data_IF_618172742764
#
_entry.id   IF_618172742764
#
_cell.length_a   1.000
_cell.length_b   1.000
_cell.length_c   1.000
_cell.angle_alpha   90.00
_cell.angle_beta   90.00
_cell.angle_gamma   90.00
#
_symmetry.space_group_name_H-M   'P 1'
#
loop_
_entity.id
_entity.type
_entity.pdbx_description
1 polymer ?
#
# COMPACT_ATOMS: atom_id res chain seq x y z
N UNK A 1 -39.80 19.78 -20.24
CA UNK A 1 -41.14 18.66 -19.86
C UNK A 1 -40.98 17.63 -19.24
N UNK A 2 -39.91 16.69 -19.42
CA UNK A 2 -39.24 15.65 -18.66
C UNK A 2 -39.10 16.20 -17.00
N UNK A 3 -38.44 17.43 -16.98
CA UNK A 3 -37.91 18.13 -15.92
C UNK A 3 -39.11 18.95 -15.24
N UNK A 4 -40.25 18.84 -16.04
CA UNK A 4 -41.33 19.20 -14.68
C UNK A 4 -42.40 18.34 -14.53
N UNK A 5 -42.07 17.16 -15.19
CA UNK A 5 -42.87 15.34 -14.56
C UNK A 5 -42.03 14.84 -13.21
N UNK A 6 -40.59 15.31 -13.77
CA UNK A 6 -39.61 14.43 -12.31
C UNK A 6 -39.81 15.59 -10.88
N UNK A 7 -39.87 17.21 -11.28
CA UNK A 7 -40.11 17.97 -9.99
C UNK A 7 -42.00 17.74 -9.58
N UNK A 8 -42.71 17.18 -10.36
CA UNK A 8 -43.72 16.94 -10.00
C UNK A 8 -44.10 15.23 -9.41
N UNK A 9 -43.59 14.87 -10.08
CA UNK A 9 -43.18 13.81 -9.20
C UNK A 9 -42.68 13.43 -8.12
N UNK A 10 -41.47 14.33 -7.59
CA UNK A 10 -40.83 14.72 -6.60
C UNK A 10 -41.74 15.47 -5.53
N UNK A 11 -42.82 16.62 -6.01
CA UNK A 11 -43.63 17.39 -5.09
C UNK A 11 -44.77 16.55 -4.95
N UNK A 12 -44.91 15.29 -5.57
CA UNK A 12 -46.32 14.81 -5.89
C UNK A 12 -45.77 13.49 -4.45
N UNK A 13 -44.95 12.95 -4.73
CA UNK A 13 -44.55 12.10 -4.05
C UNK A 13 -44.07 12.32 -2.56
N UNK A 14 -43.51 13.08 -2.31
CA UNK A 14 -43.43 13.67 -1.21
C UNK A 14 -44.36 14.42 -0.64
N UNK A 15 -45.40 14.28 -1.17
CA UNK A 15 -47.03 14.98 -0.69
C UNK A 15 -47.44 13.64 -0.12
N UNK A 16 -47.29 12.51 -0.81
CA UNK A 16 -48.27 11.52 -0.65
C UNK A 16 -47.38 10.15 -0.01
N UNK A 17 -47.58 9.81 1.10
CA UNK A 17 -46.72 8.46 2.41
C UNK A 17 -46.54 7.17 1.61
N UNK A 18 -47.35 6.87 0.21
CA UNK A 18 -48.16 5.76 -0.08
C UNK A 18 -48.29 5.96 -1.78
N UNK A 19 -47.19 5.14 -2.17
CA UNK A 19 -46.89 5.08 -3.66
C UNK A 19 -47.35 3.76 -3.82
N UNK A 20 -48.69 3.58 -5.38
CA UNK A 20 -48.90 2.10 -5.73
C UNK A 20 -48.76 2.08 -6.68
N UNK A 21 -47.26 1.61 -7.42
CA UNK A 21 -46.52 1.46 -9.19
C UNK A 21 -47.45 0.18 -9.66
N UNK A 22 -48.01 -0.57 -9.00
CA UNK A 22 -49.24 -1.11 -9.67
C UNK A 22 -49.62 -0.65 -11.53
N UNK A 23 -49.60 0.51 -11.50
CA UNK A 23 -50.63 0.61 -12.95
C UNK A 23 -49.08 1.88 -14.01
N UNK A 24 -47.68 1.90 -13.50
CA UNK A 24 -47.10 2.13 -13.88
C UNK A 24 -46.00 1.22 -15.08
N UNK A 25 -46.15 1.82 -16.36
CA UNK A 25 -45.32 0.81 -17.58
C UNK A 25 -43.86 1.16 -16.91
N UNK A 26 -42.80 0.47 -17.68
CA UNK A 26 -41.44 0.44 -17.18
C UNK A 26 -40.78 2.04 -17.70
N UNK A 27 -41.29 2.67 -18.37
CA UNK A 27 -40.45 4.11 -18.61
C UNK A 27 -40.93 4.69 -17.44
N UNK A 28 -42.44 4.84 -16.67
CA UNK A 28 -42.95 5.48 -16.09
C UNK A 28 -42.05 5.24 -14.47
N UNK A 29 -41.94 3.89 -14.15
CA UNK A 29 -41.39 3.35 -12.71
C UNK A 29 -39.63 3.55 -13.24
N UNK A 30 -38.96 3.75 -14.41
CA UNK A 30 -37.66 4.02 -14.08
C UNK A 30 -38.04 5.33 -14.05
N UNK A 31 -38.41 6.64 -14.58
CA UNK A 31 -38.64 7.86 -14.34
C UNK A 31 -38.60 8.48 -12.92
N UNK A 32 -39.21 7.56 -12.14
CA UNK A 32 -39.60 7.36 -10.73
C UNK A 32 -38.44 7.08 -10.10
N UNK A 33 -37.33 6.30 -10.16
CA UNK A 33 -36.47 5.51 -9.66
C UNK A 33 -34.97 6.60 -10.41
N UNK A 34 -35.16 7.30 -11.82
CA UNK A 34 -34.19 8.46 -11.92
C UNK A 34 -34.22 9.38 -11.47
N UNK A 35 -35.16 9.59 -10.43
CA UNK A 35 -35.41 11.54 -9.91
C UNK A 35 -34.22 11.50 -8.95
N UNK A 36 -33.33 12.55 -9.66
CA UNK A 36 -32.42 13.35 -8.72
C UNK A 36 -32.30 13.29 -7.11
N UNK A 37 -32.28 12.65 -6.73
CA UNK A 37 -32.20 12.22 -5.00
C UNK A 37 -31.34 11.48 -4.49
N UNK A 38 -30.43 12.09 -3.28
CA UNK A 38 -29.57 11.00 -2.71
C UNK A 38 -30.27 9.85 -2.24
N UNK A 39 -31.52 9.73 -2.17
CA UNK A 39 -32.41 8.91 -1.21
C UNK A 39 -33.95 9.07 -2.04
N UNK A 40 -34.57 7.88 -2.45
CA UNK A 40 -35.85 7.67 -2.97
C UNK A 40 -36.02 6.60 -2.32
N UNK A 41 -37.40 6.67 -1.18
CA UNK A 41 -38.50 6.37 -0.50
C UNK A 41 -39.21 5.24 -0.95
N UNK A 42 -39.10 5.00 -2.21
CA UNK A 42 -40.00 4.12 -2.91
C UNK A 42 -39.16 2.98 -4.24
N UNK A 43 -37.49 3.03 -3.60
CA UNK A 43 -37.05 2.41 -4.12
C UNK A 43 -36.98 1.07 -4.74
N UNK A 44 -37.13 0.48 -3.60
CA UNK A 44 -37.71 -0.87 -3.01
C UNK A 44 -39.03 -1.64 -3.72
N UNK A 45 -40.03 -0.65 -3.32
CA UNK A 45 -41.46 -0.40 -4.66
C UNK A 45 -41.72 -0.60 -5.80
N UNK A 46 -40.38 0.59 -6.52
CA UNK A 46 -40.63 0.44 -7.77
C UNK A 46 -39.75 -0.62 -8.52
N UNK A 47 -38.37 -1.30 -7.99
CA UNK A 47 -37.78 -2.32 -8.05
C UNK A 47 -38.78 -3.29 -7.87
N UNK A 48 -39.63 -3.79 -6.59
CA UNK A 48 -40.21 -4.83 -6.79
C UNK A 48 -41.60 -4.65 -8.15
N UNK A 49 -42.21 -3.38 -8.50
CA UNK A 49 -42.68 -3.39 -9.33
C UNK A 49 -42.14 -3.84 -10.61
N UNK A 50 -41.08 -3.66 -10.73
CA UNK A 50 -40.29 -4.25 -12.02
C UNK A 50 -40.12 -5.36 -12.30
N UNK A 51 -40.19 -6.51 -11.08
CA UNK A 51 -39.90 -7.58 -11.21
C UNK A 51 -40.80 -8.51 -11.31
N UNK A 52 -42.30 -7.63 -12.01
CA UNK A 52 -43.68 -8.30 -12.25
C UNK A 52 -44.00 -8.16 -13.83
N UNK A 53 -43.20 -6.83 -14.48
CA UNK A 53 -43.33 -7.23 -15.84
C UNK A 53 -42.25 -7.44 -16.74
N UNK A 54 -42.50 -7.63 -17.91
CA UNK A 54 -41.69 -8.58 -18.95
C UNK A 54 -40.24 -8.27 -19.04
N UNK A 55 -39.45 -9.17 -18.47
CA UNK A 55 -38.25 -8.94 -18.09
C UNK A 55 -37.39 -8.95 -19.62
N UNK A 56 -37.57 -8.78 -20.72
CA UNK A 56 -36.96 -8.25 -22.01
C UNK A 56 -37.05 -6.84 -22.41
N UNK A 57 -38.64 -6.24 -21.98
CA UNK A 57 -38.90 -4.89 -21.61
C UNK A 57 -37.91 -4.37 -20.35
N UNK A 58 -38.04 -5.01 -19.72
CA UNK A 58 -37.18 -4.33 -18.03
C UNK A 58 -35.65 -4.61 -18.61
N UNK A 59 -35.15 -4.93 -19.43
CA UNK A 59 -33.50 -5.27 -19.38
C UNK A 59 -32.91 -4.21 -20.02
N UNK A 60 -33.90 -4.00 -21.55
CA UNK A 60 -33.72 -2.90 -22.55
C UNK A 60 -32.94 -1.41 -21.94
N UNK A 61 -34.23 -1.06 -21.25
CA UNK A 61 -34.47 0.27 -21.12
C UNK A 61 -33.30 0.81 -20.10
N UNK A 62 -33.31 0.25 -18.78
CA UNK A 62 -32.58 0.33 -17.76
C UNK A 62 -31.13 0.37 -18.14
N UNK A 63 -30.72 -0.49 -19.36
CA UNK A 63 -29.30 -0.58 -20.05
C UNK A 63 -29.02 0.90 -20.77
N UNK A 64 -30.02 1.10 -21.59
CA UNK A 64 -29.76 3.03 -22.60
C UNK A 64 -29.93 3.86 -21.68
N UNK A 65 -30.25 3.49 -20.34
CA UNK A 65 -30.37 4.90 -19.46
C UNK A 65 -29.19 4.94 -18.95
N UNK A 66 -28.66 3.91 -18.00
CA UNK A 66 -27.29 4.14 -17.70
C UNK A 66 -26.34 4.39 -18.64
N UNK A 67 -26.54 4.07 -19.94
CA UNK A 67 -25.57 4.35 -21.34
C UNK A 67 -25.49 5.91 -21.38
N UNK A 68 -26.30 6.58 -21.44
CA UNK A 68 -26.45 7.64 -21.33
C UNK A 68 -26.49 8.79 -20.62
N UNK A 69 -26.00 8.44 -19.27
CA UNK A 69 -25.75 9.77 -18.35
C UNK A 69 -24.85 8.95 -17.32
N UNK A 70 -23.70 9.37 -16.78
CA UNK A 70 -23.18 8.81 -15.95
C UNK A 70 -22.80 9.51 -14.66
N UNK A 71 -22.82 10.91 -14.50
CA UNK A 71 -22.47 12.22 -13.77
C UNK A 71 -23.43 12.23 -12.95
N UNK A 72 -25.35 11.60 -12.85
CA UNK A 72 -26.42 11.79 -12.19
C UNK A 72 -26.86 10.59 -11.08
N UNK A 73 -27.53 10.96 -10.29
CA UNK A 73 -28.08 10.06 -9.03
C UNK A 73 -28.74 9.23 -9.46
N UNK A 74 -29.44 9.19 -10.69
CA UNK A 74 -30.23 9.04 -11.69
C UNK A 74 -29.24 7.19 -12.30
N UNK A 75 -27.81 7.18 -12.55
CA UNK A 75 -27.34 5.89 -13.07
C UNK A 75 -27.49 5.63 -11.62
N UNK A 76 -26.80 6.10 -10.52
CA UNK A 76 -27.03 5.15 -9.43
C UNK A 76 -28.23 4.45 -8.70
N UNK A 77 -28.94 5.00 -8.67
CA UNK A 77 -30.13 3.95 -8.48
C UNK A 77 -30.72 3.13 -9.70
N UNK A 78 -30.34 3.60 -10.87
CA UNK A 78 -30.61 2.74 -11.97
C UNK A 78 -29.43 1.25 -11.59
N UNK A 79 -28.26 1.32 -11.58
CA UNK A 79 -27.23 0.79 -11.40
C UNK A 79 -27.81 -0.43 -10.06
N UNK A 80 -28.76 0.45 -8.58
CA UNK A 80 -28.62 0.01 -7.58
C UNK A 80 -30.31 -1.17 -8.21
N UNK A 81 -30.88 -0.67 -9.31
CA UNK A 81 -32.39 -1.17 -9.08
C UNK A 81 -31.91 -2.50 -10.48
N UNK A 82 -31.00 -2.45 -10.87
CA UNK A 82 -30.39 -3.48 -11.84
C UNK A 82 -29.95 -4.41 -11.35
N UNK A 83 -28.85 -4.41 -9.84
CA UNK A 83 -28.69 -5.28 -9.03
C UNK A 83 -29.53 -6.26 -8.24
N UNK A 84 -30.72 -5.33 -8.02
CA UNK A 84 -32.05 -6.04 -7.18
C UNK A 84 -33.05 -6.86 -8.05
N UNK A 85 -32.56 -6.75 -9.56
CA UNK A 85 -32.92 -7.47 -10.68
C UNK A 85 -32.06 -8.55 -10.98
N UNK A 86 -31.06 -8.46 -10.62
CA UNK A 86 -30.13 -9.35 -10.94
C UNK A 86 -30.07 -10.39 -12.24
N UNK A 87 -30.53 -9.75 -13.25
CA UNK A 87 -30.62 -10.51 -14.59
C UNK A 87 -29.00 -10.14 -15.65
N UNK A 88 -28.31 -11.35 -15.91
CA UNK A 88 -26.84 -11.39 -16.70
C UNK A 88 -26.81 -10.40 -17.99
N UNK A 89 -28.06 -10.07 -18.47
CA UNK A 89 -28.06 -9.21 -19.32
C UNK A 89 -27.22 -7.62 -18.70
N UNK A 90 -27.63 -7.35 -17.30
CA UNK A 90 -26.88 -6.26 -17.08
C UNK A 90 -25.32 -6.19 -17.15
N UNK A 91 -24.60 -7.52 -16.57
CA UNK A 91 -23.65 -7.56 -16.38
C UNK A 91 -22.55 -6.43 -17.72
N UNK A 92 -22.53 -6.89 -19.21
CA UNK A 92 -21.74 -5.68 -19.49
C UNK A 92 -22.18 -4.29 -19.36
N UNK A 93 -23.28 -3.68 -19.31
CA UNK A 93 -23.46 -2.52 -18.80
C UNK A 93 -22.71 -1.74 -17.78
N UNK A 94 -23.07 -2.53 -16.39
CA UNK A 94 -22.50 -2.21 -15.06
C UNK A 94 -20.97 -2.89 -15.09
N UNK A 95 -20.52 -3.34 -15.66
CA UNK A 95 -18.63 -3.36 -16.03
C UNK A 95 -18.56 -1.82 -16.43
N UNK A 96 -18.96 -1.50 -17.39
CA UNK A 96 -18.93 -0.18 -18.03
C UNK A 96 -19.30 1.19 -17.29
N UNK A 97 -19.67 0.66 -16.08
CA UNK A 97 -20.07 2.02 -15.30
C UNK A 97 -19.12 1.92 -14.01
N UNK A 98 -18.44 0.83 -13.98
CA UNK A 98 -17.05 0.91 -13.20
C UNK A 98 -15.77 1.19 -13.85
N UNK A 99 -16.17 2.08 -14.87
CA UNK A 99 -14.56 2.40 -15.42
C UNK A 99 -14.01 3.76 -14.89
N UNK A 100 -12.83 4.12 -14.96
CA UNK A 100 -12.05 5.15 -14.38
C UNK A 100 -12.26 6.55 -14.93
N UNK A 101 -13.36 6.82 -16.18
CA UNK A 101 -14.21 7.67 -16.29
C UNK A 101 -15.41 8.05 -15.67
N UNK A 102 -15.75 7.57 -14.77
CA UNK A 102 -17.18 7.51 -14.26
C UNK A 102 -17.13 7.82 -12.62
N UNK A 103 -17.80 8.37 -12.35
CA UNK A 103 -17.42 8.65 -10.46
C UNK A 103 -18.33 7.74 -9.52
N UNK A 104 -17.49 7.85 -8.27
CA UNK A 104 -16.95 6.85 -7.36
C UNK A 104 -18.53 6.38 -7.14
N UNK A 105 -19.22 7.01 -6.83
CA UNK A 105 -20.57 6.89 -6.45
C UNK A 105 -21.66 5.57 -7.65
N UNK A 106 -21.27 5.97 -8.92
CA UNK A 106 -21.72 4.97 -9.58
C UNK A 106 -21.11 3.90 -9.79
N UNK A 107 -19.86 3.80 -9.44
CA UNK A 107 -18.91 2.62 -9.91
C UNK A 107 -19.14 1.82 -8.36
N UNK A 108 -19.15 2.18 -7.41
CA UNK A 108 -19.90 1.33 -6.01
C UNK A 108 -21.26 1.12 -6.21
N UNK A 109 -22.26 1.55 -6.75
CA UNK A 109 -23.42 0.89 -7.01
C UNK A 109 -23.14 0.14 -8.16
N UNK A 110 -22.31 0.06 -9.19
CA UNK A 110 -22.75 -0.44 -9.97
C UNK A 110 -21.70 -2.26 -9.71
N UNK A 111 -20.55 -1.80 -8.48
CA UNK A 111 -20.02 -2.83 -8.03
C UNK A 111 -20.63 -3.45 -7.30
N UNK A 112 -21.26 -2.94 -6.37
CA UNK A 112 -22.51 -3.83 -5.39
C UNK A 112 -23.66 -4.44 -6.31
N UNK A 113 -24.40 -4.11 -7.33
CA UNK A 113 -25.09 -4.86 -8.50
C UNK A 113 -24.39 -5.90 -8.87
N UNK A 114 -22.75 -5.89 -9.80
CA UNK A 114 -22.40 -7.06 -10.11
C UNK A 114 -22.40 -8.08 -8.75
N UNK A 115 -21.87 -7.79 -7.95
CA UNK A 115 -21.85 -8.48 -6.71
C UNK A 115 -22.85 -9.29 -6.45
N UNK A 116 -24.20 -8.57 -6.71
CA UNK A 116 -25.15 -9.24 -6.17
C UNK A 116 -25.64 -10.38 -7.11
N UNK A 117 -25.75 -9.92 -8.72
CA UNK A 117 -25.73 -10.77 -9.71
C UNK A 117 -25.35 -12.33 -9.62
N UNK A 118 -23.98 -11.82 -9.26
CA UNK A 118 -23.02 -13.15 -8.85
C UNK A 118 -22.17 -13.82 -9.83
N UNK A 119 -22.29 -14.97 -10.39
CA UNK A 119 -21.37 -15.82 -10.90
C UNK A 119 -21.19 -15.27 -12.32
N UNK A 120 -22.41 -15.31 -12.82
CA UNK A 120 -22.33 -14.59 -14.18
C UNK A 120 -21.60 -12.83 -14.49
N UNK A 121 -22.01 -12.34 -13.41
CA UNK A 121 -20.47 -11.50 -13.63
C UNK A 121 -19.48 -11.67 -13.21
N UNK A 122 -19.14 -12.63 -12.25
CA UNK A 122 -17.86 -12.76 -11.72
C UNK A 122 -16.68 -13.74 -13.47
N UNK A 123 -17.68 -14.93 -13.69
CA UNK A 123 -17.12 -15.02 -15.34
C UNK A 123 -16.95 -13.79 -16.04
N UNK A 124 -17.78 -13.31 -16.07
CA UNK A 124 -17.29 -12.23 -17.36
C UNK A 124 -16.04 -10.91 -16.66
N UNK A 125 -16.09 -11.07 -15.74
CA UNK A 125 -14.93 -9.85 -14.79
C UNK A 125 -13.50 -11.05 -15.52
N UNK A 126 -13.69 -12.26 -14.78
CA UNK A 126 -12.17 -12.56 -15.17
C UNK A 126 -11.72 -13.32 -16.53
N UNK A 127 -13.15 -13.59 -17.64
CA UNK A 127 -12.59 -13.51 -19.08
C UNK A 127 -12.21 -11.93 -19.69
N UNK A 128 -12.34 -11.20 -18.55
CA UNK A 128 -12.15 -9.74 -19.74
C UNK A 128 -10.98 -9.02 -18.76
N UNK A 129 -10.62 -9.53 -17.74
CA UNK A 129 -9.49 -9.24 -16.90
C UNK A 129 -8.17 -8.03 -17.30
N UNK A 130 -7.73 -9.04 -18.11
CA UNK A 130 -7.01 -7.84 -19.20
C UNK A 130 -7.16 -7.03 -20.18
N UNK A 131 -8.26 -6.91 -20.45
CA UNK A 131 -8.95 -5.90 -21.20
C UNK A 131 -9.54 -4.73 -20.41
N UNK A 132 -9.53 -5.13 -18.71
CA UNK A 132 -10.51 -4.18 -17.72
C UNK A 132 -9.56 -2.33 -17.90
N UNK A 133 -9.90 -1.56 -17.73
CA UNK A 133 -8.92 -0.94 -17.13
C UNK A 133 -8.89 -0.63 -15.77
N UNK A 134 -7.79 -0.19 -15.13
CA UNK A 134 -7.93 0.15 -13.85
C UNK A 134 -8.69 0.03 -12.35
N UNK A 135 -9.31 1.12 -12.75
CA UNK A 135 -10.74 1.13 -11.75
C UNK A 135 -10.98 -0.04 -12.09
N UNK A 136 -11.71 -0.68 -13.19
CA UNK A 136 -12.66 -2.09 -13.58
C UNK A 136 -12.05 -3.35 -12.59
N UNK A 137 -10.74 -3.06 -12.84
CA UNK A 137 -10.13 -3.85 -12.20
C UNK A 137 -9.98 -4.10 -10.75
N UNK A 138 -10.11 -2.74 -10.46
CA UNK A 138 -10.35 -2.66 -8.89
C UNK A 138 -11.86 -2.96 -8.33
N UNK A 139 -12.34 -2.52 -8.87
CA UNK A 139 -13.89 -2.64 -8.19
C UNK A 139 -14.40 -4.33 -8.36
N UNK A 140 -13.58 -5.13 -9.92
CA UNK A 140 -14.22 -6.40 -10.63
C UNK A 140 -13.38 -7.41 -9.41
N UNK A 141 -12.29 -6.64 -8.77
CA UNK A 141 -11.42 -7.80 -7.83
C UNK A 141 -12.52 -8.08 -6.79
N UNK A 142 -13.24 -6.98 -5.90
CA UNK A 142 -13.96 -7.14 -4.92
C UNK A 142 -14.91 -7.89 -5.47
N UNK A 143 -15.93 -7.77 -6.70
CA UNK A 143 -16.75 -8.35 -7.18
C UNK A 143 -16.39 -10.02 -7.21
N UNK A 144 -15.18 -10.33 -7.68
CA UNK A 144 -14.39 -11.55 -7.66
C UNK A 144 -14.40 -12.33 -6.37
N UNK A 145 -13.85 -11.39 -5.35
CA UNK A 145 -13.64 -11.68 -3.97
C UNK A 145 -15.15 -12.29 -3.14
N UNK A 146 -15.84 -11.80 -3.45
CA UNK A 146 -17.50 -11.66 -2.64
C UNK A 146 -18.37 -13.35 -3.03
N UNK A 147 -17.67 -13.94 -4.24
CA UNK A 147 -18.60 -15.14 -4.58
C UNK A 147 -17.98 -15.85 -3.77
N UNK A 148 -16.71 -16.46 -3.16
CA UNK A 148 -16.77 -17.52 -2.24
C UNK A 148 -16.40 -18.82 -2.83
N UNK A 149 -16.09 -18.54 -4.08
CA UNK A 149 -16.32 -20.08 -4.66
C UNK A 149 -14.78 -20.48 -5.80
N UNK A 150 -14.97 -21.96 -6.27
CA UNK A 150 -13.87 -22.55 -7.36
C UNK A 150 -13.06 -21.41 -8.22
N UNK A 151 -14.03 -21.02 -8.97
CA UNK A 151 -13.41 -19.73 -9.73
C UNK A 151 -12.83 -18.42 -8.96
N UNK A 152 -12.82 -18.05 -7.89
CA UNK A 152 -12.30 -16.92 -7.19
C UNK A 152 -10.44 -17.76 -6.62
N UNK A 153 -10.89 -19.25 -5.96
CA UNK A 153 -9.45 -19.56 -6.13
C UNK A 153 -8.75 -19.64 -7.33
N UNK A 154 -8.99 -20.29 -8.93
CA UNK A 154 -8.50 -20.69 -9.51
C UNK A 154 -7.44 -19.51 -10.05
N UNK A 155 -8.63 -17.96 -10.38
CA UNK A 155 -8.24 -16.51 -10.32
C UNK A 155 -7.15 -16.37 -9.71
N UNK A 156 -7.16 -16.41 -8.35
CA UNK A 156 -6.23 -16.16 -7.17
C UNK A 156 -4.92 -16.70 -7.46
N UNK A 157 -5.28 -18.09 -8.07
CA UNK A 157 -3.93 -19.10 -8.21
C UNK A 157 -3.04 -18.76 -9.42
N UNK A 158 -4.16 -18.32 -10.20
CA UNK A 158 -3.27 -18.65 -11.89
C UNK A 158 -2.40 -16.66 -11.98
N UNK A 159 -3.12 -15.87 -10.90
CA UNK A 159 -2.57 -14.77 -10.90
C UNK A 159 -1.86 -14.41 -9.68
N UNK A 160 -1.21 -15.49 -8.95
CA UNK A 160 -1.16 -14.62 -7.32
C UNK A 160 0.48 -14.17 -7.17
N UNK A 161 1.31 -14.00 -8.38
CA UNK A 161 2.62 -13.24 -8.47
C UNK A 161 2.15 -11.84 -8.73
N UNK A 162 1.10 -11.72 -9.86
CA UNK A 162 0.50 -10.75 -10.37
C UNK A 162 0.00 -9.63 -9.37
N UNK A 163 -0.94 -10.20 -8.64
CA UNK A 163 -2.00 -9.50 -7.75
C UNK A 163 -0.99 -9.05 -7.05
N UNK A 164 -0.23 -9.64 -6.18
CA UNK A 164 0.90 -9.54 -4.90
C UNK A 164 1.66 -8.69 -5.53
N UNK A 165 2.27 -8.00 -6.33
CA UNK A 165 3.44 -7.53 -7.04
C UNK A 165 2.26 -5.87 -7.21
N UNK A 166 1.10 -6.10 -7.16
CA UNK A 166 0.29 -5.00 -7.47
C UNK A 166 0.04 -4.48 -6.19
N UNK A 167 -1.11 -5.07 -5.30
CA UNK A 167 -1.60 -5.01 -4.12
C UNK A 167 -2.02 -6.01 -3.29
N UNK A 168 -1.09 -5.70 -2.21
CA UNK A 168 -0.51 -6.84 -1.25
C UNK A 168 -1.74 -7.06 -0.24
N UNK A 169 -2.69 -6.19 -0.13
CA UNK A 169 -3.85 -6.72 0.56
C UNK A 169 -5.05 -6.80 -0.13
N UNK A 170 -5.48 -6.77 -1.48
CA UNK A 170 -6.18 -7.36 -2.26
C UNK A 170 -5.99 -8.91 -2.36
N UNK A 171 -4.64 -8.98 -2.54
CA UNK A 171 -4.28 -10.27 -3.22
C UNK A 171 -4.14 -11.22 -1.65
N UNK A 172 -4.08 -10.36 -0.74
CA UNK A 172 -4.33 -11.78 0.94
C UNK A 172 -6.21 -11.69 0.92
N UNK A 173 -6.32 -10.66 0.88
CA UNK A 173 -8.04 -11.02 0.89
C UNK A 173 -8.63 -11.57 0.17
N UNK A 174 -8.26 -12.24 -1.43
CA UNK A 174 -8.77 -13.54 -2.50
C UNK A 174 -8.57 -14.65 -1.93
N UNK A 175 -7.67 -14.65 -1.09
CA UNK A 175 -6.56 -15.79 -0.46
C UNK A 175 -7.69 -16.17 0.60
N UNK A 176 -8.21 -15.18 0.97
CA UNK A 176 -9.03 -15.02 2.60
C UNK A 176 -10.36 -15.48 1.71
N UNK A 177 -10.73 -14.95 1.03
CA UNK A 177 -12.29 -15.25 0.54
C UNK A 177 -12.03 -16.39 -0.42
N UNK A 178 -11.26 -17.17 -0.46
CA UNK A 178 -11.63 -18.78 -1.22
C UNK A 178 -10.42 -19.39 -0.50
N UNK A 179 -9.64 -19.97 0.71
CA UNK A 179 -8.94 -21.00 0.80
C UNK A 179 -8.77 -21.92 0.42
N UNK A 180 -7.41 -21.82 -0.73
CA UNK A 180 -7.14 -23.45 -0.70
C UNK A 180 -5.93 -24.12 -0.70
N UNK A 181 -5.50 -25.30 -0.42
CA UNK A 181 -4.30 -25.73 -0.56
C UNK A 181 -3.06 -25.33 -1.47
N UNK A 182 -3.39 -24.78 -2.52
CA UNK A 182 -2.43 -24.24 -3.92
C UNK A 182 -2.32 -22.78 -2.98
N UNK A 183 -3.03 -21.81 -3.00
CA UNK A 183 -3.03 -20.57 -2.58
C UNK A 183 -1.58 -20.60 -0.98
N UNK A 184 -2.30 -21.82 -0.12
CA UNK A 184 -1.30 -21.48 0.81
C UNK A 184 0.24 -21.99 0.97
N UNK A 185 0.11 -23.36 -0.31
CA UNK A 185 1.55 -23.25 -1.19
C UNK A 185 2.15 -22.09 -1.67
N UNK A 186 1.90 -21.24 -2.13
CA UNK A 186 1.55 -19.86 -3.21
C UNK A 186 2.51 -18.78 -2.50
N UNK A 187 1.41 -18.66 -0.51
CA UNK A 187 1.75 -17.63 0.23
C UNK A 187 3.19 -18.18 1.00
N UNK A 188 3.14 -19.38 1.41
CA UNK A 188 4.16 -20.12 2.31
C UNK A 188 5.70 -19.27 1.98
N UNK A 189 6.10 -19.46 0.94
CA UNK A 189 7.46 -18.51 0.73
C UNK A 189 7.25 -16.90 1.08
N UNK A 190 6.37 -16.20 0.83
CA UNK A 190 6.07 -14.92 0.82
C UNK A 190 6.42 -14.39 2.71
N UNK A 191 5.87 -15.79 3.59
CA UNK A 191 6.35 -15.21 4.70
C UNK A 191 7.50 -14.68 5.15
N UNK A 192 8.60 -15.04 4.72
CA UNK A 192 9.53 -14.61 4.51
C UNK A 192 10.32 -13.21 4.99
N UNK A 193 8.95 -12.20 4.04
CA UNK A 193 9.21 -10.93 4.20
C UNK A 193 8.38 -10.48 5.39
N UNK A 194 7.53 -11.26 6.54
CA UNK A 194 7.42 -10.89 7.82
C UNK A 194 5.94 -9.54 7.62
N UNK A 195 5.20 -9.99 6.77
CA UNK A 195 3.96 -9.00 6.36
C UNK A 195 3.16 -8.84 7.20
N UNK A 196 2.23 -8.37 7.76
CA UNK A 196 1.09 -8.22 8.51
C UNK A 196 0.16 -8.96 7.71
N UNK A 197 -0.37 -8.52 6.82
CA UNK A 197 -1.01 -8.93 5.97
C UNK A 197 -1.08 -10.37 5.13
N UNK A 198 0.22 -10.68 5.31
CA UNK A 198 0.68 -12.18 4.75
C UNK A 198 0.46 -13.02 5.94
N UNK A 199 0.97 -12.90 7.14
CA UNK A 199 0.79 -13.73 8.25
C UNK A 199 -0.15 -13.70 8.84
N UNK A 200 -1.46 -13.05 8.68
CA UNK A 200 -2.64 -13.02 9.13
C UNK A 200 -3.47 -14.00 7.90
N UNK A 201 -2.76 -13.53 6.61
CA UNK A 201 -3.61 -14.55 5.55
C UNK A 201 -3.60 -16.13 5.62
N UNK A 202 -2.13 -16.29 5.59
CA UNK A 202 -1.51 -17.84 6.24
C UNK A 202 -1.78 -18.36 7.24
N UNK A 203 -2.43 -17.47 8.31
CA UNK A 203 -2.47 -18.35 9.68
C UNK A 203 -3.93 -18.47 9.42
N UNK A 204 -5.03 -17.78 8.97
CA UNK A 204 -6.38 -18.03 8.90
C UNK A 204 -6.85 -19.04 7.85
N UNK A 205 -6.10 -18.69 6.62
CA UNK A 205 -6.27 -20.23 5.38
C UNK A 205 -5.73 -21.09 6.34
N UNK A 206 -4.65 -21.39 6.54
CA UNK A 206 -4.23 -22.41 7.54
C UNK A 206 -5.13 -23.25 8.07
N UNK A 207 -5.81 -22.25 9.34
CA UNK A 207 -6.59 -22.77 10.09
C UNK A 207 -7.90 -23.05 9.39
N UNK A 208 -8.70 -22.67 8.21
CA UNK A 208 -9.97 -22.97 7.64
C UNK A 208 -9.35 -24.76 6.78
N UNK A 209 -8.38 -24.60 6.63
CA UNK A 209 -7.88 -25.47 5.97
C UNK A 209 -7.29 -26.71 6.56
N UNK A 210 -7.12 -27.20 8.18
CA UNK A 210 -6.93 -28.29 9.30
C UNK A 210 -5.49 -28.02 8.64
N UNK A 211 -4.39 -27.47 8.22
CA UNK A 211 -3.18 -27.42 7.68
C UNK A 211 -2.35 -26.78 9.03
N UNK A 212 -1.38 -27.74 9.74
CA UNK A 212 -0.58 -27.92 11.12
C UNK A 212 0.81 -27.51 10.32
N UNK A 213 1.35 -26.71 10.51
CA UNK A 213 3.00 -26.56 10.20
C UNK A 213 3.46 -25.37 11.34
N UNK A 214 4.99 -25.40 11.76
CA UNK A 214 5.89 -24.57 12.39
C UNK A 214 5.89 -22.83 11.64
N UNK A 215 5.24 -23.09 10.59
CA UNK A 215 5.53 -21.71 9.65
C UNK A 215 4.06 -21.18 10.25
N UNK A 216 2.99 -21.97 10.38
CA UNK A 216 1.68 -21.29 10.80
C UNK A 216 1.64 -20.82 12.28
N UNK A 217 2.01 -21.36 12.80
CA UNK A 217 2.71 -21.25 14.80
C UNK A 217 3.31 -19.69 14.63
N UNK A 218 4.50 -19.42 13.94
CA UNK A 218 5.24 -18.63 13.77
C UNK A 218 4.57 -16.87 12.89
N UNK A 219 3.44 -17.39 11.63
CA UNK A 219 2.66 -16.56 11.43
C UNK A 219 1.56 -15.98 12.54
N UNK A 220 1.28 -17.22 13.31
CA UNK A 220 -0.04 -16.89 14.14
C UNK A 220 0.35 -15.75 15.07
N UNK A 221 1.60 -16.28 15.46
CA UNK A 221 2.53 -15.12 17.01
C UNK A 221 2.94 -13.67 16.36
N UNK A 222 3.29 -13.49 14.84
CA UNK A 222 3.44 -12.43 14.23
C UNK A 222 1.75 -11.45 14.49
N UNK A 223 1.03 -12.24 13.49
CA UNK A 223 -0.07 -11.55 13.25
C UNK A 223 -1.05 -11.43 14.60
N UNK A 224 -0.70 -12.18 15.35
CA UNK A 224 -2.10 -12.01 17.27
C UNK A 224 -0.78 -10.14 17.51
N UNK A 225 0.24 -10.31 17.28
CA UNK A 225 0.99 -9.20 18.36
C UNK A 225 1.05 -7.99 17.22
N UNK A 226 0.87 -7.95 16.12
CA UNK A 226 0.40 -6.77 15.07
C UNK A 226 -1.12 -6.45 15.59
N UNK A 227 -2.05 -7.54 15.59
CA UNK A 227 -3.09 -7.06 16.10
C UNK A 227 -3.66 -6.33 17.34
N UNK A 228 -2.85 -6.87 18.45
CA UNK A 228 -2.69 -6.07 19.89
C UNK A 228 -1.81 -4.83 20.14
N UNK A 229 -1.08 -4.62 18.99
CA UNK A 229 -0.20 -3.32 19.03
C UNK A 229 -1.03 -2.33 18.19
N UNK A 230 -1.99 -2.83 16.98
CA UNK A 230 -2.77 -1.97 16.65
C UNK A 230 -3.96 -1.79 17.74
N UNK A 231 -4.87 -2.38 18.18
CA UNK A 231 -5.75 -2.40 19.06
C UNK A 231 -4.97 -1.02 20.32
N UNK A 232 -4.19 -1.69 20.76
CA UNK A 232 -3.13 -0.10 21.76
C UNK A 232 -2.89 1.03 21.26
N UNK A 233 -2.14 1.03 19.95
CA UNK A 233 -2.53 2.16 19.18
C UNK A 233 -3.82 2.99 18.66
N UNK A 234 -4.61 2.33 18.32
CA UNK A 234 -5.70 2.43 18.57
C UNK A 234 -6.92 3.07 20.39
N UNK A 235 -6.18 2.26 21.04
CA UNK A 235 -7.03 2.72 21.99
C UNK A 235 -6.25 4.23 23.63
N UNK A 236 -4.75 4.09 22.85
CA UNK A 236 -4.05 4.98 23.19
C UNK A 236 -4.88 6.76 22.87
N UNK A 237 -4.49 6.33 21.26
CA UNK A 237 -5.32 7.55 20.49
C UNK A 237 -6.41 7.99 21.07
N UNK A 238 -7.74 7.38 20.94
CA UNK A 238 -8.80 7.23 21.56
C UNK A 238 -8.82 8.52 22.97
N UNK A 239 -7.43 7.39 23.92
CA UNK A 239 -7.27 8.35 25.45
C UNK A 239 -6.57 9.42 25.48
N UNK A 240 -6.18 10.05 23.87
CA UNK A 240 -5.44 11.26 24.08
C UNK A 240 -3.91 10.98 24.23
N UNK A 241 -3.85 9.88 24.63
CA UNK A 241 -2.07 9.42 25.11
C UNK A 241 -1.37 9.41 23.28
N UNK A 242 -0.06 9.38 23.28
CA UNK A 242 0.80 9.59 22.48
C UNK A 242 1.82 8.20 22.72
N UNK A 243 1.79 6.85 22.09
CA UNK A 243 2.60 5.48 22.57
C UNK A 243 4.12 6.18 22.17
N UNK A 244 5.24 6.12 23.09
CA UNK A 244 6.18 6.24 23.07
C UNK A 244 6.85 5.35 22.18
N UNK A 245 7.83 5.19 20.92
CA UNK A 245 7.94 4.20 20.60
C UNK A 245 9.53 4.50 19.74
N UNK A 246 10.60 3.38 20.04
CA UNK A 246 11.63 3.15 19.97
C UNK A 246 11.98 3.20 18.73
N UNK A 247 11.37 2.75 17.42
CA UNK A 247 11.01 2.98 16.52
C UNK A 247 9.64 3.25 15.46
N UNK A 248 9.90 3.22 14.53
CA UNK A 248 8.95 3.66 13.09
C UNK A 248 8.85 2.93 11.96
N UNK A 249 7.27 2.53 12.23
CA UNK A 249 6.65 1.51 10.85
C UNK A 249 6.94 2.22 9.53
N UNK A 250 7.47 2.07 8.56
CA UNK A 250 7.83 2.73 7.76
C UNK A 250 7.23 1.31 6.10
N UNK A 251 6.04 2.00 5.41
CA UNK A 251 6.24 1.74 3.97
C UNK A 251 7.51 2.33 2.85
N UNK A 252 8.00 0.77 2.93
CA UNK A 252 8.89 1.50 1.90
C UNK A 252 9.05 0.55 0.75
N UNK A 253 9.15 1.25 -0.32
CA UNK A 253 9.40 1.08 -1.68
C UNK A 253 10.90 0.37 -2.28
N UNK A 254 10.86 -0.58 -2.39
CA UNK A 254 12.50 -0.89 -2.90
C UNK A 254 12.68 -0.92 -4.48
N UNK A 255 13.72 -0.40 -4.91
CA UNK A 255 13.36 0.39 -6.47
C UNK A 255 14.22 -0.54 -7.23
N UNK A 256 14.86 -1.53 -6.86
CA UNK A 256 15.21 -2.50 -7.01
C UNK A 256 14.16 -3.60 -7.70
N UNK A 257 13.16 -4.34 -6.82
CA UNK A 257 12.17 -4.89 -7.15
C UNK A 257 10.56 -4.10 -7.39
N UNK A 258 10.60 -3.30 -6.95
CA UNK A 258 9.21 -2.47 -7.10
C UNK A 258 8.81 -2.73 -5.29
N UNK A 259 8.81 -3.78 -4.92
CA UNK A 259 7.82 -4.29 -3.82
C UNK A 259 7.81 -2.94 -2.45
N UNK A 260 6.19 -2.92 -2.51
CA UNK A 260 6.31 -2.30 -1.21
C UNK A 260 6.26 -3.34 0.49
N UNK A 261 6.79 -2.70 0.96
CA UNK A 261 7.04 -3.60 2.42
C UNK A 261 6.50 -2.57 3.72
N UNK A 262 6.45 -3.21 4.41
CA UNK A 262 6.27 -2.32 5.97
C UNK A 262 7.58 -2.77 6.68
N UNK A 263 8.72 -1.92 7.22
CA UNK A 263 9.51 -2.33 8.06
C UNK A 263 9.73 -1.64 9.16
N UNK A 264 10.44 -2.46 10.45
CA UNK A 264 10.49 -1.67 11.75
C UNK A 264 11.58 -0.91 11.49
N UNK A 265 11.80 1.02 11.14
CA UNK A 265 13.31 1.20 11.00
C UNK A 265 14.02 1.69 12.28
N UNK A 266 15.26 1.17 12.56
CA UNK A 266 15.52 2.05 13.99
C UNK A 266 15.48 4.30 14.25
N UNK A 267 14.78 4.41 12.96
CA UNK A 267 14.87 6.22 12.56
C UNK A 267 14.99 6.59 11.37
N UNK A 268 14.81 8.05 11.50
CA UNK A 268 15.01 8.50 9.89
C UNK A 268 15.10 10.13 10.22
N UNK A 269 16.15 10.41 9.29
CA UNK A 269 16.67 11.95 9.19
C UNK A 269 15.62 12.51 8.67
N UNK A 270 14.90 13.54 9.44
CA UNK A 270 14.33 14.56 8.85
C UNK A 270 15.68 16.17 8.06
N UNK A 271 15.15 16.58 7.00
CA UNK A 271 16.28 17.74 6.74
C UNK A 271 15.30 19.01 7.60
N UNK A 272 16.56 19.81 8.15
CA UNK A 272 15.98 20.90 8.55
C UNK A 272 15.08 21.93 7.39
N UNK A 273 14.84 21.68 6.02
CA UNK A 273 13.89 22.57 5.20
C UNK A 273 12.82 21.56 4.89
N UNK A 274 12.93 20.90 5.55
CA UNK A 274 11.75 19.27 5.44
C UNK A 274 11.37 19.14 3.85
N UNK A 275 12.40 19.25 3.01
CA UNK A 275 12.42 18.85 2.19
C UNK A 275 12.82 17.20 1.72
N UNK A 276 13.55 16.70 2.41
CA UNK A 276 14.45 15.16 2.20
C UNK A 276 14.59 14.37 3.64
N UNK A 277 14.03 13.54 3.35
CA UNK A 277 13.69 12.32 4.48
C UNK A 277 14.86 11.09 4.22
N UNK A 278 15.94 10.68 4.85
CA UNK A 278 16.53 9.63 4.51
C UNK A 278 16.26 9.05 5.75
N UNK A 279 15.91 7.28 5.85
CA UNK A 279 15.90 6.00 6.35
C UNK A 279 17.44 6.40 7.25
N UNK A 280 17.22 6.26 8.57
CA UNK A 280 18.41 5.72 9.81
C UNK A 280 18.73 4.14 9.77
N UNK A 281 18.49 3.69 9.53
CA UNK A 281 18.61 2.45 9.53
C UNK A 281 19.22 1.55 8.28
N UNK A 282 19.89 0.58 8.32
CA UNK A 282 19.91 -0.33 7.40
C UNK A 282 19.84 -1.87 7.23
N UNK A 283 19.04 -2.50 6.25
CA UNK A 283 18.12 -3.46 6.22
C UNK A 283 18.36 -4.23 4.75
N UNK A 284 18.22 -5.62 4.66
CA UNK A 284 18.54 -5.64 2.84
C UNK A 284 16.50 -6.04 2.42
N UNK A 285 16.00 -5.18 1.55
CA UNK A 285 15.04 -5.48 1.10
C UNK A 285 13.86 -6.56 1.60
N UNK A 286 12.70 -6.85 2.42
CA UNK A 286 12.43 -7.76 2.45
C UNK A 286 11.97 -8.96 1.40
N UNK A 287 11.30 -8.91 0.22
CA UNK A 287 11.40 -9.54 -1.29
C UNK A 287 12.43 -10.03 -1.69
N UNK A 288 13.06 -9.06 -2.32
CA UNK A 288 14.56 -9.51 -2.70
C UNK A 288 15.82 -9.70 -2.43
N UNK A 289 16.07 -9.41 -1.06
CA UNK A 289 16.92 -9.41 0.00
C UNK A 289 18.24 -8.49 -0.46
N UNK A 290 17.90 -7.37 -1.56
CA UNK A 290 18.68 -6.64 -2.06
C UNK A 290 18.90 -5.31 -0.91
N UNK A 291 20.66 -4.87 -0.67
CA UNK A 291 20.65 -3.98 0.08
C UNK A 291 20.04 -2.52 -0.88
N UNK A 292 19.39 -1.36 -0.70
CA UNK A 292 18.28 -0.80 -1.85
C UNK A 292 18.80 1.14 -0.33
N UNK A 293 18.87 2.14 -1.45
CA UNK A 293 18.25 3.44 -0.96
C UNK A 293 16.59 3.08 -1.05
N UNK A 294 15.84 2.77 0.14
CA UNK A 294 14.69 2.71 0.12
C UNK A 294 13.88 4.07 -0.56
N UNK A 295 12.82 4.30 -1.35
CA UNK A 295 11.42 5.07 -1.40
C UNK A 295 10.71 5.19 -0.16
N UNK A 296 10.29 6.45 0.00
CA UNK A 296 9.32 6.62 1.17
C UNK A 296 8.13 6.48 0.23
N UNK A 297 7.38 5.92 0.60
CA UNK A 297 5.83 5.48 0.25
C UNK A 297 5.33 7.28 0.64
N UNK A 298 3.97 7.32 0.09
CA UNK A 298 3.22 8.53 0.79
C UNK A 298 2.59 8.05 2.39
N UNK A 299 2.45 6.83 2.32
CA UNK A 299 1.95 6.86 4.12
C UNK A 299 3.35 6.63 4.66
N UNK A 300 4.77 6.30 4.19
CA UNK A 300 5.81 6.48 4.88
C UNK A 300 6.56 8.27 5.35
N UNK A 301 5.67 8.98 4.48
CA UNK A 301 6.03 10.04 4.72
C UNK A 301 4.51 10.66 5.74
N UNK A 302 3.88 9.91 5.67
CA UNK A 302 2.18 10.22 6.51
C UNK A 302 2.84 10.13 7.98
N UNK A 303 3.46 8.63 8.20
CA UNK A 303 3.86 8.03 9.39
C UNK A 303 5.65 8.73 10.26
N UNK A 304 6.43 9.29 9.30
CA UNK A 304 7.07 10.36 9.86
C UNK A 304 6.45 11.76 10.25
N UNK A 305 5.51 12.28 9.45
CA UNK A 305 4.86 13.59 9.90
C UNK A 305 4.37 13.25 11.21
N UNK A 306 3.54 12.50 11.54
CA UNK A 306 2.45 12.05 12.61
C UNK A 306 3.54 11.58 13.93
N UNK A 307 4.78 11.27 13.26
CA UNK A 307 5.79 11.41 14.65
C UNK A 307 6.27 12.75 14.94
N UNK A 308 6.44 13.73 13.82
CA UNK A 308 6.61 14.68 14.10
C UNK A 308 5.55 15.73 14.81
N UNK A 309 4.50 15.37 14.37
CA UNK A 309 3.15 16.26 15.20
C UNK A 309 3.26 16.02 16.65
N UNK A 310 3.34 14.57 17.22
CA UNK A 310 3.11 13.84 18.11
C UNK A 310 4.64 14.39 19.07
N UNK A 311 5.92 15.00 18.32
CA UNK A 311 6.84 15.44 19.00
C UNK A 311 6.70 16.64 19.33
N UNK A 312 6.12 17.71 18.50
CA UNK A 312 5.63 19.13 18.86
C UNK A 312 4.43 19.22 20.09
N UNK A 313 3.91 18.17 19.88
CA UNK A 313 2.67 18.22 21.34
C UNK A 313 2.99 17.82 22.07
N UNK A 314 3.94 17.01 22.68
CA UNK A 314 4.61 16.58 23.91
C UNK A 314 5.82 17.49 24.52
N UNK A 315 6.11 18.47 23.22
CA UNK A 315 6.80 19.82 24.45
C UNK A 315 7.99 18.73 25.65
N UNK A 316 8.66 18.25 25.15
CA UNK A 316 9.83 17.55 26.30
C UNK A 316 10.77 18.32 25.93
N UNK A 317 11.36 19.27 26.28
CA UNK A 317 12.59 20.14 27.06
C UNK A 317 13.65 19.11 26.92
N UNK A 318 13.62 17.40 27.40
CA UNK A 318 14.57 17.30 26.98
C UNK A 318 14.68 16.17 25.49
N UNK A 319 16.06 16.54 24.93
CA UNK A 319 16.37 16.02 24.11
C UNK A 319 16.75 14.71 24.08
N UNK A 320 16.05 13.75 24.30
CA UNK A 320 16.41 12.16 24.74
C UNK A 320 16.66 11.76 23.41
N UNK A 321 18.24 11.16 23.11
CA UNK A 321 18.85 10.49 22.08
C UNK A 321 18.43 9.53 21.66
N UNK A 322 17.22 9.05 21.90
CA UNK A 322 16.28 7.63 21.27
C UNK A 322 15.08 8.21 20.52
N UNK A 323 15.23 9.02 20.00
CA UNK A 323 13.73 9.28 19.44
C UNK A 323 14.41 9.05 17.92
N UNK A 324 13.42 8.33 17.21
CA UNK A 324 13.30 7.64 16.08
C UNK A 324 13.34 8.42 14.91
N UNK A 325 13.04 10.10 15.27
CA UNK A 325 13.29 11.06 14.02
C UNK A 325 13.90 11.81 14.48
N UNK A 326 15.58 12.12 13.71
CA UNK A 326 16.45 13.42 13.92
C UNK A 326 16.20 14.44 12.85
N UNK A 327 16.83 15.97 13.58
CA UNK A 327 17.27 16.43 12.47
C UNK A 327 18.87 16.53 12.31
N UNK A 328 19.25 16.44 10.86
CA UNK A 328 20.94 16.59 11.12
C UNK A 328 21.31 17.15 10.12
N UNK A 329 22.01 18.35 10.67
CA UNK A 329 23.00 19.22 9.65
C UNK A 329 24.47 18.54 9.93
N UNK A 330 25.27 19.06 9.15
CA UNK A 330 26.63 18.75 9.07
C UNK A 330 27.27 19.65 8.23
N UNK A 331 28.55 19.38 8.54
CA UNK A 331 30.23 20.39 7.61
C UNK A 331 30.39 19.68 6.61
N UNK A 332 30.33 20.08 5.73
CA UNK A 332 30.68 19.79 4.05
C UNK A 332 31.45 20.96 3.95
N UNK A 333 32.94 21.00 3.16
CA UNK A 333 33.59 22.08 2.31
C UNK A 333 33.64 23.42 3.27
N UNK A 334 33.34 22.98 4.78
CA UNK A 334 32.97 24.71 5.90
C UNK A 334 31.97 24.76 6.05
N UNK A 335 31.07 24.78 5.25
CA UNK A 335 29.62 25.15 5.11
C UNK A 335 28.62 23.88 6.07
N UNK A 336 28.16 24.33 6.90
CA UNK A 336 26.93 23.76 7.68
C UNK A 336 25.81 23.68 6.46
N UNK A 337 25.25 22.46 6.18
CA UNK A 337 23.92 22.18 5.42
C UNK A 337 23.45 20.87 5.70
N UNK A 338 21.99 20.40 5.51
CA UNK A 338 21.64 19.57 6.17
C UNK A 338 22.40 18.07 5.58
N UNK A 339 22.37 17.20 6.13
CA UNK A 339 23.07 15.57 6.01
C UNK A 339 22.30 14.95 4.23
N UNK A 340 20.96 15.35 4.17
CA UNK A 340 20.98 15.01 2.79
C UNK A 340 21.32 15.31 1.60
N UNK A 341 21.62 16.55 1.60
CA UNK A 341 22.19 17.23 0.43
C UNK A 341 23.87 17.03 0.64
N UNK A 342 24.33 17.13 1.81
CA UNK A 342 25.91 16.71 1.74
C UNK A 342 26.13 15.37 0.91
N UNK A 343 25.11 13.88 1.21
CA UNK A 343 25.28 13.09 0.54
C UNK A 343 25.03 13.52 -0.55
N UNK A 344 23.64 13.82 -1.44
CA UNK A 344 23.77 13.78 -2.90
C UNK A 344 24.47 14.45 -3.25
N UNK A 345 25.64 15.68 -2.75
CA UNK A 345 26.64 16.54 -3.27
C UNK A 345 27.88 15.90 -3.05
N UNK A 346 28.12 14.88 -2.32
CA UNK A 346 29.12 14.29 -2.47
C UNK A 346 28.96 12.75 -3.34
N UNK A 347 27.88 12.19 -3.25
CA UNK A 347 27.34 11.79 -4.56
C UNK A 347 27.68 12.45 -5.73
N UNK A 348 27.16 13.82 -6.38
CA UNK A 348 27.63 13.92 -7.24
C UNK A 348 28.74 14.19 -8.01
N UNK A 349 30.09 14.42 -6.65
CA UNK A 349 31.30 14.15 -7.20
C UNK A 349 31.68 13.35 -7.24
N UNK A 350 31.31 11.93 -6.54
CA UNK A 350 31.39 10.68 -7.18
C UNK A 350 31.49 10.15 -8.49
N UNK A 351 30.11 10.85 -9.15
CA UNK A 351 29.57 10.54 -10.25
C UNK A 351 30.94 11.40 -11.52
N UNK A 352 31.54 12.38 -11.50
CA UNK A 352 32.03 13.27 -11.82
C UNK A 352 33.29 12.69 -11.85
N UNK A 353 33.87 12.26 -10.49
CA UNK A 353 35.08 11.44 -10.78
C UNK A 353 35.27 10.40 -9.23
N UNK A 354 34.58 9.21 -10.01
CA UNK A 354 34.59 8.18 -8.91
C UNK A 354 35.94 7.34 -8.36
N UNK A 355 37.40 7.79 -8.48
CA UNK A 355 38.49 7.39 -8.21
C UNK A 355 38.71 8.35 -7.28
N UNK A 356 37.99 9.54 -6.49
CA UNK A 356 38.46 10.09 -6.05
C UNK A 356 38.12 9.82 -4.16
N UNK A 357 39.56 8.97 -3.83
CA UNK A 357 39.23 8.59 -2.34
C UNK A 357 38.77 9.16 -1.32
N UNK A 358 39.12 10.93 -1.25
CA UNK A 358 38.92 11.95 -0.44
C UNK A 358 37.13 12.02 -0.08
N UNK A 359 36.15 11.61 -1.46
CA UNK A 359 35.05 11.68 -1.49
C UNK A 359 34.57 10.63 -0.75
N UNK A 360 35.21 9.60 -1.52
CA UNK A 360 34.82 7.97 -1.21
C UNK A 360 34.92 8.52 0.82
N UNK A 361 35.42 8.64 1.03
CA UNK A 361 35.95 8.82 2.92
C UNK A 361 35.02 9.62 3.26
N UNK A 362 34.78 10.80 2.96
CA UNK A 362 33.47 11.79 3.44
C UNK A 362 32.02 10.77 3.43
N UNK A 363 31.68 10.40 2.17
CA UNK A 363 30.77 9.15 2.22
C UNK A 363 30.25 8.42 2.87
N UNK A 364 31.38 7.74 3.48
CA UNK A 364 31.38 6.55 4.80
C UNK A 364 31.13 7.58 6.07
N UNK A 365 31.74 8.52 6.12
CA UNK A 365 31.49 9.23 7.30
C UNK A 365 30.11 10.05 7.62
N UNK A 366 29.21 10.67 6.20
CA UNK A 366 28.35 10.69 6.26
C UNK A 366 27.31 9.18 6.47
N UNK A 367 27.75 8.06 6.18
CA UNK A 367 26.76 6.89 6.17
C UNK A 367 26.65 6.22 7.21
N UNK A 368 27.89 6.17 8.08
CA UNK A 368 28.16 6.18 9.50
C UNK A 368 27.23 6.92 10.31
N UNK A 369 27.01 8.33 9.99
CA UNK A 369 26.41 8.94 11.11
C UNK A 369 24.85 8.77 11.14
N UNK A 370 24.53 8.36 9.41
CA UNK A 370 23.21 7.81 9.01
C UNK A 370 22.42 6.29 9.83
N UNK A 371 24.07 5.75 10.38
CA UNK A 371 23.74 4.44 11.42
C UNK A 371 23.29 3.66 9.80
N UNK A 372 24.34 3.76 8.70
CA UNK A 372 24.51 2.53 7.40
C UNK A 372 25.77 1.89 7.08
N UNK A 373 26.42 1.15 8.39
CA UNK A 373 27.53 0.36 8.30
C UNK A 373 28.19 -0.37 7.09
N UNK A 374 27.62 -0.89 6.24
CA UNK A 374 27.81 -1.46 5.70
C UNK A 374 28.13 -1.02 4.37
N UNK A 375 27.15 0.05 3.92
CA UNK A 375 27.43 1.15 3.03
C UNK A 375 28.82 1.41 3.31
N UNK A 376 28.63 2.51 4.71
CA UNK A 376 29.69 3.17 5.29
C UNK A 376 31.26 2.38 5.20
N UNK A 377 30.94 0.86 5.44
CA UNK A 377 32.43 -0.20 5.24
C UNK A 377 33.02 -0.03 3.86
N UNK A 378 31.60 0.16 2.68
CA UNK A 378 31.56 -0.23 0.97
C UNK A 378 32.45 1.11 0.83
N UNK A 379 32.28 2.41 1.54
CA UNK A 379 32.17 3.35 1.25
C UNK A 379 34.32 3.65 1.75
N UNK A 380 34.12 3.35 2.72
CA UNK A 380 35.63 3.61 3.29
C UNK A 380 36.81 2.82 2.65
N UNK A 381 36.17 0.86 2.00
CA UNK A 381 36.96 0.07 1.28
C UNK A 381 37.26 0.64 -0.33
N UNK A 382 36.48 1.12 -0.76
CA UNK A 382 36.42 2.30 -1.66
C UNK A 382 37.49 3.53 -1.60
N UNK A 383 37.53 4.07 -0.25
CA UNK A 383 38.88 5.18 -0.10
C UNK A 383 40.24 4.65 -0.09
N UNK A 384 40.14 3.33 0.66
CA UNK A 384 41.46 2.46 0.88
C UNK A 384 41.55 2.04 -0.69
N UNK A 385 41.06 1.54 -1.09
CA UNK A 385 41.36 1.34 -2.55
C UNK A 385 42.05 1.95 -3.50
N UNK A 386 41.20 3.59 -3.68
CA UNK A 386 42.06 4.27 -4.43
C UNK A 386 43.10 5.10 -4.35
N UNK A 387 43.14 5.21 -2.34
CA UNK A 387 44.36 6.22 -1.65
C UNK A 387 44.97 5.43 -0.33
N UNK A 388 45.82 4.07 -0.44
CA UNK A 388 46.16 2.82 0.11
C UNK A 388 47.10 3.24 1.32
N UNK A 389 47.74 4.91 1.40
CA UNK A 389 48.17 5.11 2.06
C UNK A 389 47.62 6.18 3.42
N UNK A 390 46.24 6.78 2.44
CA UNK A 390 45.52 7.31 3.68
C UNK A 390 44.92 6.82 4.92
N UNK A 391 45.83 6.61 5.71
CA UNK A 391 45.79 6.53 7.02
C UNK A 391 43.97 6.93 7.61
N UNK A 392 43.48 8.13 7.73
CA UNK A 392 42.18 8.08 7.98
C UNK A 392 41.19 7.26 7.48
N UNK A 393 41.56 6.88 6.19
CA UNK A 393 40.17 6.15 5.56
C UNK A 393 40.65 4.36 6.27
N UNK A 394 41.63 4.23 6.65
CA UNK A 394 42.15 2.75 7.27
C UNK A 394 41.78 2.55 8.56
N UNK A 395 42.22 3.94 9.15
CA UNK A 395 41.47 4.19 10.38
C UNK A 395 39.61 4.18 10.99
N UNK A 396 39.14 4.90 9.80
CA UNK A 396 37.83 4.65 10.17
C UNK A 396 37.34 3.52 9.28
N UNK A 397 37.40 3.04 8.30
CA UNK A 397 36.88 1.97 8.33
C UNK A 397 37.76 0.45 8.80
N UNK A 398 38.59 0.61 10.01
CA UNK A 398 39.09 -0.39 11.17
C UNK A 398 38.19 -0.21 12.56
N UNK A 399 37.75 1.23 12.77
CA UNK A 399 36.64 1.41 13.31
C UNK A 399 35.47 0.93 13.33
N UNK A 400 34.83 1.14 12.24
CA UNK A 400 33.81 0.73 11.49
C UNK A 400 33.95 -1.32 11.69
N UNK A 401 34.66 -1.68 10.97
CA UNK A 401 34.51 -2.77 11.00
C UNK A 401 34.42 -3.57 12.69
N UNK A 402 35.30 -2.40 14.07
CA UNK A 402 35.17 -3.27 14.86
C UNK A 402 33.64 -2.95 15.51
N UNK A 403 32.99 -1.63 15.55
CA UNK A 403 31.78 -1.50 15.91
C UNK A 403 30.92 -2.42 15.43
N UNK A 404 31.28 -3.12 14.58
CA UNK A 404 30.63 -4.03 13.91
C UNK A 404 30.77 -5.81 13.38
N UNK A 405 31.15 -5.99 15.02
CA UNK A 405 31.90 -6.94 15.33
C UNK A 405 33.00 -8.04 14.02
N UNK A 406 33.06 -7.09 13.47
CA UNK A 406 34.19 -8.09 12.54
C UNK A 406 36.06 -7.35 12.79
N UNK A 407 36.20 -7.85 13.96
CA UNK A 407 37.22 -7.02 14.94
C UNK A 407 38.56 -8.36 14.26
N UNK A 408 38.75 -9.18 13.50
CA UNK A 408 39.59 -10.10 13.34
C UNK A 408 40.24 -8.88 11.59
N UNK A 409 39.14 -8.74 10.91
CA UNK A 409 39.20 -8.25 9.57
C UNK A 409 40.12 -6.35 9.92
N UNK A 410 39.69 -5.78 11.16
CA UNK A 410 39.88 -4.70 11.54
C UNK A 410 41.01 -4.92 12.45
N UNK A 411 41.53 -5.94 12.90
CA UNK A 411 43.08 -6.26 13.25
C UNK A 411 44.09 -6.73 11.88
N UNK A 412 43.51 -6.87 11.14
CA UNK A 412 43.99 -7.48 9.86
C UNK A 412 44.96 -6.37 9.07
N UNK A 413 43.30 -5.20 9.18
CA UNK A 413 44.06 -3.99 8.34
C UNK A 413 44.92 -2.72 8.78
N UNK A 414 44.64 -3.07 10.42
CA UNK A 414 45.44 -2.08 11.01
C UNK A 414 47.39 -2.57 11.17
N UNK A 415 47.10 -3.78 10.91
CA UNK A 415 48.51 -4.32 11.12
C UNK A 415 48.93 -4.39 9.95
N UNK A 416 48.62 -4.59 8.62
CA UNK A 416 49.28 -4.48 7.36
C UNK A 416 49.54 -2.66 7.67
N UNK A 417 48.57 -1.90 7.86
CA UNK A 417 48.56 -0.27 8.08
C UNK A 417 49.60 0.09 8.59
N UNK A 418 50.16 -0.57 9.83
CA UNK A 418 51.27 -0.34 11.13
C UNK A 418 52.58 -0.74 9.82
N UNK A 419 52.28 -2.03 9.15
CA UNK A 419 53.92 -2.40 8.19
C UNK A 419 54.67 -1.69 6.98
N UNK A 420 53.08 -1.04 6.65
CA UNK A 420 53.05 -0.19 5.51
C UNK A 420 54.08 0.98 6.08
N UNK A 421 53.15 1.59 6.77
CA UNK A 421 53.86 2.93 7.68
C UNK A 421 55.46 2.81 8.10
N UNK A 422 55.73 1.25 8.12
CA UNK A 422 57.43 1.47 9.00
C UNK A 422 58.21 1.31 7.40
N UNK A 423 57.31 0.78 6.52
CA UNK A 423 58.57 0.60 4.99
C UNK A 423 58.86 1.84 4.33
N UNK A 424 57.88 3.16 4.76
CA UNK A 424 57.47 4.10 3.62
C UNK A 424 58.30 5.64 4.52
N UNK A 425 59.23 5.48 5.82
CA UNK A 425 59.88 6.29 6.59
C UNK A 425 61.13 6.23 6.38
N UNK A 426 61.58 5.47 5.22
CA UNK A 426 63.29 6.01 5.00
C UNK A 426 63.45 6.92 3.63
#
# INVERSE_FOLDING_TARGET
>A
MQARLALSACIHGYTKSILEPTTFDVSATLNLLAIELQQTRWHSRLTEHLKTLEASSVSAEPTRRLSENYDDFAAVHIAEAMGELAYPTFVGPLMAAISEDKGDFLGEAARLALSTIGNSAQEALIAQWYSLDRSQQIFGLTVIQSQHNQATADFATSRFLELLGDDLESACELVLASPCAQLLELLKPELRRKQPLLDRAFYISAKLLDYESAEVEAAKERAFAEHQRTEQLFANFESGGFPQNDHLFLELECPACGAVNRYQAKGVVVSTDNKSTLLADEFPCASCNEYVEFKFTAMAKIAVFAELVKFTALNNDETSADQPIKTMDCRLDGHVMPLATAITTVQSRLSANSQNAREWLRLGNLLSNLNRPKASIKAYQNSVKFAPTAVDAQFALAHTLTEHHQETDAFNLLQTTLEQSRVGAF
#
